data_IF_460746755974
#
_entry.id   IF_460746755974
#
_cell.length_a   1.000
_cell.length_b   1.000
_cell.length_c   1.000
_cell.angle_alpha   90.00
_cell.angle_beta   90.00
_cell.angle_gamma   90.00
#
_symmetry.space_group_name_H-M   'P 1'
#
loop_
_entity.id
_entity.type
_entity.pdbx_description
1 polymer ?
#
# COMPACT_ATOMS: atom_id res chain seq x y z
N UNK A 1 34.57 -1.63 3.20
CA UNK A 1 34.69 -1.37 2.02
C UNK A 1 32.93 -0.69 1.88
N UNK A 2 31.89 -1.84 1.93
CA UNK A 2 30.58 -1.73 1.25
C UNK A 2 29.83 -0.31 1.68
N UNK A 3 30.39 0.41 3.17
CA UNK A 3 29.63 1.62 3.58
C UNK A 3 30.30 2.77 3.17
N UNK A 4 31.48 3.02 2.24
CA UNK A 4 32.30 3.92 1.60
C UNK A 4 31.32 4.16 0.22
N UNK A 5 31.06 2.78 -0.74
CA UNK A 5 30.29 2.53 -2.11
C UNK A 5 28.63 3.39 -1.34
N UNK A 6 28.54 2.97 -0.07
CA UNK A 6 26.82 3.73 -0.08
C UNK A 6 26.98 5.36 0.07
N UNK A 7 27.99 5.81 0.95
CA UNK A 7 28.40 6.95 0.72
C UNK A 7 28.59 7.75 -0.28
N UNK A 8 29.32 6.75 -1.35
CA UNK A 8 29.17 7.42 -2.46
C UNK A 8 28.16 7.59 -3.69
N UNK A 9 27.23 6.65 -3.52
CA UNK A 9 25.93 6.36 -3.78
C UNK A 9 25.34 7.68 -3.40
N UNK A 10 25.31 7.96 -2.65
CA UNK A 10 24.28 9.15 -2.02
C UNK A 10 24.52 10.19 -2.07
N UNK A 11 25.79 10.12 -2.46
CA UNK A 11 26.85 11.75 -2.55
C UNK A 11 26.31 12.34 -3.99
N UNK A 12 26.16 10.98 -5.34
CA UNK A 12 26.01 11.09 -6.36
C UNK A 12 24.63 11.38 -6.52
N UNK A 13 23.66 10.77 -5.74
CA UNK A 13 22.15 11.23 -6.07
C UNK A 13 21.67 12.86 -5.47
N UNK A 14 22.58 13.02 -4.58
CA UNK A 14 22.56 14.62 -4.01
C UNK A 14 23.03 15.86 -5.38
N UNK A 15 23.91 15.51 -5.90
CA UNK A 15 24.39 16.34 -6.91
C UNK A 15 23.73 16.27 -8.70
N UNK A 16 22.26 15.42 -8.36
CA UNK A 16 21.81 15.50 -9.65
C UNK A 16 21.20 17.05 -9.51
N UNK A 17 21.03 17.85 -10.09
CA UNK A 17 20.27 19.24 -10.65
C UNK A 17 18.92 18.43 -11.37
N UNK A 18 18.20 18.62 -10.43
CA UNK A 18 16.54 18.48 -11.53
C UNK A 18 16.79 19.25 -12.54
N UNK A 19 17.14 18.61 -14.13
CA UNK A 19 17.41 19.48 -15.16
C UNK A 19 15.63 19.22 -15.74
N UNK A 20 15.14 20.80 -15.09
CA UNK A 20 13.94 21.48 -15.55
C UNK A 20 14.02 21.19 -16.75
N UNK A 21 13.87 20.29 -17.72
CA UNK A 21 13.65 20.64 -19.42
C UNK A 21 11.96 21.61 -19.31
N UNK A 22 12.19 22.70 -19.14
CA UNK A 22 11.06 23.79 -18.93
C UNK A 22 10.54 23.38 -20.02
N UNK A 23 9.73 23.03 -20.26
CA UNK A 23 8.76 23.46 -21.46
C UNK A 23 8.30 25.06 -22.45
N UNK A 24 9.27 25.49 -21.78
CA UNK A 24 9.89 26.85 -22.59
C UNK A 24 10.66 27.13 -23.95
N UNK A 25 11.41 26.01 -23.85
CA UNK A 25 12.35 26.00 -24.89
C UNK A 25 11.49 24.82 -26.14
N UNK A 26 10.29 24.71 -26.02
CA UNK A 26 9.57 24.01 -26.97
C UNK A 26 8.32 25.26 -27.48
N UNK A 27 8.36 26.06 -26.66
CA UNK A 27 7.08 26.92 -27.22
C UNK A 27 8.55 28.49 -27.96
N UNK A 28 9.31 28.59 -27.10
CA UNK A 28 10.40 29.17 -28.53
C UNK A 28 10.73 29.04 -29.55
N UNK A 29 10.13 27.33 -30.29
CA UNK A 29 10.06 26.74 -31.69
C UNK A 29 8.86 26.73 -32.28
N UNK A 30 7.62 27.42 -31.80
CA UNK A 30 6.36 27.47 -32.14
C UNK A 30 6.26 28.64 -32.59
N UNK A 31 7.01 29.56 -32.94
CA UNK A 31 6.41 30.88 -33.81
C UNK A 31 5.42 31.67 -33.21
N UNK A 32 5.20 31.92 -31.81
CA UNK A 32 4.21 32.53 -30.87
C UNK A 32 4.74 33.74 -30.04
N UNK A 33 4.43 34.66 -30.29
CA UNK A 33 4.35 36.30 -29.96
C UNK A 33 5.21 35.76 -28.74
N UNK A 34 6.63 36.40 -28.81
CA UNK A 34 7.73 36.47 -27.17
C UNK A 34 6.86 36.92 -26.24
N UNK A 35 6.26 38.05 -26.16
CA UNK A 35 5.50 38.71 -25.14
C UNK A 35 3.96 38.25 -24.85
N UNK A 36 3.90 36.98 -25.38
CA UNK A 36 2.51 36.15 -24.75
C UNK A 36 2.93 34.91 -24.00
N UNK A 37 3.09 34.79 -22.78
CA UNK A 37 3.17 33.80 -21.74
C UNK A 37 1.92 33.31 -21.49
N UNK A 38 1.88 32.05 -22.51
CA UNK A 38 0.02 31.51 -22.66
C UNK A 38 0.14 30.02 -21.05
N UNK A 39 -0.16 30.92 -20.30
CA UNK A 39 -0.26 30.60 -18.77
C UNK A 39 -1.47 29.11 -19.12
N UNK A 40 -1.34 28.06 -19.21
CA UNK A 40 -1.88 26.93 -19.23
C UNK A 40 -2.60 26.47 -18.46
N UNK A 41 -3.86 27.57 -17.54
CA UNK A 41 -4.12 27.16 -16.64
C UNK A 41 -4.88 25.49 -16.28
N UNK A 42 -4.19 24.58 -15.97
CA UNK A 42 -4.78 23.29 -15.48
C UNK A 42 -6.13 23.33 -14.47
N UNK A 43 -7.54 23.85 -14.98
CA UNK A 43 -8.56 23.72 -14.00
C UNK A 43 -8.27 22.44 -13.36
N UNK A 44 -8.14 22.64 -12.19
CA UNK A 44 -8.41 20.83 -11.26
C UNK A 44 -9.62 21.30 -11.05
N UNK A 45 -10.33 20.11 -12.00
CA UNK A 45 -11.99 20.30 -11.28
C UNK A 45 -12.14 19.77 -9.84
N UNK A 46 -11.29 18.83 -9.83
CA UNK A 46 -11.95 18.04 -7.67
C UNK A 46 -10.93 18.62 -7.12
N UNK A 47 -10.98 19.28 -6.39
CA UNK A 47 -9.85 19.97 -5.14
C UNK A 47 -10.03 19.17 -4.36
N UNK A 48 -8.91 18.79 -3.50
CA UNK A 48 -8.85 18.10 -2.63
C UNK A 48 -8.45 18.79 -1.23
N UNK A 49 -8.13 20.17 -0.98
CA UNK A 49 -7.53 20.78 -0.07
C UNK A 49 -9.04 21.03 0.73
N UNK A 50 -8.40 20.79 2.30
CA UNK A 50 -9.50 20.94 3.38
C UNK A 50 -10.72 20.02 3.18
N UNK A 51 -10.59 19.09 2.57
CA UNK A 51 -11.66 17.95 2.52
C UNK A 51 -11.32 16.57 3.03
N UNK A 52 -12.35 16.19 3.66
CA UNK A 52 -12.56 15.01 4.53
C UNK A 52 -12.56 13.69 3.32
N UNK A 53 -12.03 12.39 3.37
CA UNK A 53 -12.58 11.51 2.67
C UNK A 53 -12.81 10.13 3.48
N UNK A 54 -14.19 8.98 2.96
CA UNK A 54 -14.02 8.18 3.13
C UNK A 54 -13.93 6.98 2.58
N UNK A 55 -13.22 5.76 2.59
CA UNK A 55 -13.29 4.49 1.79
C UNK A 55 -13.79 3.22 1.92
N UNK A 56 -14.58 2.88 1.76
CA UNK A 56 -14.51 1.09 1.62
C UNK A 56 -14.45 0.59 0.97
N UNK A 57 -13.52 -0.64 1.09
CA UNK A 57 -13.32 -1.28 -0.24
C UNK A 57 -12.80 -3.14 0.50
N UNK A 58 -13.10 -3.81 -0.94
CA UNK A 58 -12.36 -4.97 -1.05
C UNK A 58 -11.01 -4.58 -1.24
N UNK A 59 -10.41 -6.07 -0.03
CA UNK A 59 -8.64 -6.06 0.25
C UNK A 59 -8.52 -7.78 -0.59
N UNK A 60 -7.81 -8.09 -1.22
CA UNK A 60 -7.21 -9.65 -1.66
C UNK A 60 -5.48 -9.35 -0.86
N UNK A 61 -5.03 -10.34 -0.29
CA UNK A 61 -3.56 -10.37 0.00
C UNK A 61 -2.73 -11.27 -0.72
N UNK A 62 -1.49 -11.18 -1.69
CA UNK A 62 -1.17 -11.93 -2.28
C UNK A 62 -0.15 -12.98 -1.39
N UNK A 63 0.54 -12.44 0.30
CA UNK A 63 1.65 -12.76 0.34
C UNK A 63 1.94 -13.89 0.90
N UNK A 64 0.64 -15.22 1.13
CA UNK A 64 0.39 -16.01 1.84
C UNK A 64 0.43 -17.09 0.94
N UNK A 65 1.16 -18.27 0.93
CA UNK A 65 1.62 -19.02 0.04
C UNK A 65 0.27 -20.58 0.54
N UNK A 66 0.40 -20.11 1.58
CA UNK A 66 -0.89 -21.20 1.98
C UNK A 66 -2.19 -21.27 2.69
N UNK A 67 -2.13 -19.62 2.12
CA UNK A 67 -3.79 -19.31 2.25
C UNK A 67 -4.30 -18.24 1.70
N UNK A 68 -5.60 -18.38 1.50
CA UNK A 68 -6.22 -17.15 0.48
C UNK A 68 -6.84 -16.27 1.59
N UNK A 69 -6.26 -15.12 1.63
CA UNK A 69 -6.56 -13.98 2.42
C UNK A 69 -7.33 -13.43 2.03
N UNK A 70 -8.56 -12.98 1.96
CA UNK A 70 -9.36 -11.37 1.75
C UNK A 70 -9.83 -10.88 2.74
N UNK A 71 -10.71 -9.37 2.40
CA UNK A 71 -10.91 -8.96 3.17
C UNK A 71 -11.86 -7.71 3.01
N UNK A 72 -11.92 -6.66 4.47
CA UNK A 72 -12.49 -5.55 3.55
C UNK A 72 -11.42 -4.57 4.26
N UNK A 73 -11.90 -3.34 3.86
CA UNK A 73 -10.38 -1.96 4.12
C UNK A 73 -11.73 -0.79 4.58
N UNK A 74 -11.75 -0.39 5.49
CA UNK A 74 -12.39 1.20 5.86
C UNK A 74 -11.02 2.32 6.22
N UNK A 75 -10.94 2.96 5.59
CA UNK A 75 -10.39 4.41 5.26
C UNK A 75 -10.88 5.58 5.67
N UNK A 76 -9.76 6.67 6.40
CA UNK A 76 -10.65 7.66 6.39
C UNK A 76 -9.82 9.00 6.62
N UNK A 77 -9.58 10.12 6.14
CA UNK A 77 -8.83 10.68 5.64
C UNK A 77 -8.96 11.98 5.21
N UNK A 78 -7.80 13.49 5.71
CA UNK A 78 -8.42 14.68 5.52
C UNK A 78 -6.81 15.32 4.92
N UNK A 79 -7.39 16.35 3.71
CA UNK A 79 -6.41 17.26 3.10
C UNK A 79 -6.13 18.12 3.68
N UNK A 80 -5.17 18.60 4.34
CA UNK A 80 -4.82 19.91 5.16
C UNK A 80 -4.11 21.11 3.78
N UNK A 81 -3.67 20.46 2.92
CA UNK A 81 -3.07 20.93 1.68
C UNK A 81 -3.50 20.13 0.18
N UNK A 82 -3.84 20.53 -0.84
CA UNK A 82 -3.59 20.23 -2.19
C UNK A 82 -3.51 18.82 -2.20
N UNK A 83 -1.87 18.33 -2.38
CA UNK A 83 -1.02 17.47 -2.05
C UNK A 83 -0.73 16.69 -0.78
N UNK A 84 -1.12 17.21 0.20
CA UNK A 84 -1.16 16.81 1.55
C UNK A 84 -2.04 16.01 2.57
N UNK A 85 -2.03 14.72 3.03
CA UNK A 85 -3.41 15.02 3.69
C UNK A 85 -2.86 13.36 4.77
N UNK A 86 -3.67 13.45 5.84
CA UNK A 86 -3.21 11.98 6.88
C UNK A 86 -4.74 11.54 6.81
N UNK A 87 -3.97 9.89 6.76
CA UNK A 87 -5.31 8.86 6.20
C UNK A 87 -5.34 8.10 7.56
N UNK A 88 -6.28 7.56 8.66
CA UNK A 88 -6.00 6.49 8.98
C UNK A 88 -6.84 5.15 8.21
N UNK A 89 -6.71 3.67 8.74
CA UNK A 89 -6.93 2.83 7.84
C UNK A 89 -7.07 1.75 8.90
N UNK A 90 -8.34 0.98 9.11
CA UNK A 90 -8.63 -0.18 8.91
C UNK A 90 -9.04 -1.78 8.26
N UNK A 91 -8.24 -2.59 7.91
CA UNK A 91 -8.34 -3.65 7.50
C UNK A 91 -8.53 -5.00 8.39
N UNK A 92 -9.58 -5.10 7.81
CA UNK A 92 -10.35 -7.01 8.41
C UNK A 92 -9.98 -7.78 7.70
N UNK A 93 -9.35 -8.87 7.90
CA UNK A 93 -8.77 -10.13 7.21
C UNK A 93 -10.11 -11.58 7.32
N UNK A 94 -10.03 -12.29 6.48
CA UNK A 94 -10.89 -13.29 6.23
C UNK A 94 -9.39 -14.58 5.62
N UNK A 95 -9.32 -15.40 6.65
CA UNK A 95 -8.09 -16.67 5.93
C UNK A 95 -9.02 -17.68 5.80
N UNK A 96 -8.37 -18.63 4.61
CA UNK A 96 -8.86 -20.18 4.46
C UNK A 96 -7.77 -20.75 3.84
N UNK A 97 -7.81 -22.03 4.53
CA UNK A 97 -6.51 -22.52 3.77
C UNK A 97 -6.73 -22.91 2.22
N UNK A 98 -5.90 -22.83 1.61
CA UNK A 98 -5.46 -23.15 -0.23
C UNK A 98 -5.45 -24.61 -0.33
N UNK A 99 -4.91 -24.80 -1.74
CA UNK A 99 -4.85 -26.11 -2.06
C UNK A 99 -3.05 -26.78 -1.16
N UNK A 100 -2.55 -25.04 -1.80
CA UNK A 100 -1.07 -25.48 -1.53
C UNK A 100 -0.88 -26.53 0.05
N UNK A 101 -1.88 -25.85 1.04
CA UNK A 101 -1.87 -26.14 2.79
C UNK A 101 -2.67 -27.53 2.56
N UNK A 102 -3.26 -28.23 1.70
CA UNK A 102 -3.92 -29.42 1.64
C UNK A 102 -2.85 -30.25 1.23
N UNK A 103 -2.23 -29.94 -0.09
CA UNK A 103 -0.81 -30.90 -0.26
C UNK A 103 -0.14 -31.06 0.49
N UNK A 104 0.02 -29.87 1.16
CA UNK A 104 1.57 -30.13 2.28
C UNK A 104 0.79 -31.28 3.50
N UNK A 105 -0.38 -31.10 3.84
CA UNK A 105 -0.75 -31.62 5.07
C UNK A 105 -1.14 -33.34 4.60
N UNK A 106 -1.57 -33.50 3.30
CA UNK A 106 -1.30 -34.91 3.03
C UNK A 106 -0.36 -35.57 2.43
N UNK A 107 0.71 -34.97 2.23
CA UNK A 107 2.01 -35.62 1.52
C UNK A 107 2.96 -35.67 3.18
N UNK A 108 2.92 -34.90 3.71
CA UNK A 108 3.80 -34.65 4.95
C UNK A 108 2.73 -35.27 6.71
N UNK A 109 1.88 -34.74 6.06
CA UNK A 109 1.03 -35.68 7.48
C UNK A 109 1.01 -34.60 8.66
N UNK A 110 1.74 -33.09 8.37
CA UNK A 110 2.01 -31.97 8.71
C UNK A 110 1.37 -31.00 8.80
N UNK A 111 0.61 -30.32 9.41
CA UNK A 111 0.46 -28.59 9.03
C UNK A 111 1.41 -28.04 8.83
N UNK A 112 1.41 -27.22 7.66
CA UNK A 112 2.69 -26.49 7.43
C UNK A 112 2.92 -24.81 8.51
N UNK A 113 3.77 -24.41 8.56
CA UNK A 113 3.99 -22.98 9.38
C UNK A 113 2.88 -21.84 8.40
N UNK A 114 1.98 -21.20 9.04
CA UNK A 114 1.05 -20.56 9.13
C UNK A 114 1.02 -19.20 10.04
N UNK A 115 1.41 -17.91 9.75
CA UNK A 115 0.88 -16.51 10.40
C UNK A 115 -0.17 -16.08 10.06
N UNK A 116 -2.03 -15.66 10.60
CA UNK A 116 -3.29 -15.54 9.91
C UNK A 116 -3.28 -14.01 10.18
N UNK A 117 -3.72 -13.02 9.06
CA UNK A 117 -3.57 -11.93 9.88
C UNK A 117 -5.32 -11.82 10.12
N UNK A 118 -5.46 -10.85 11.24
CA UNK A 118 -6.51 -10.86 11.69
C UNK A 118 -6.84 -9.59 11.67
N UNK A 119 -6.33 -8.34 11.93
CA UNK A 119 -7.16 -7.51 11.42
C UNK A 119 -5.28 -6.04 11.53
N UNK A 120 -5.18 -5.36 10.75
CA UNK A 120 -4.89 -4.38 10.92
C UNK A 120 -5.07 -2.52 10.66
N UNK A 121 -4.36 -1.67 11.62
CA UNK A 121 -4.93 -0.72 11.78
C UNK A 121 -4.18 0.28 11.95
N UNK A 122 -3.64 1.56 11.31
CA UNK A 122 -2.52 2.37 11.57
C UNK A 122 -2.77 3.95 11.10
N UNK A 123 -1.89 4.87 10.96
CA UNK A 123 -2.20 5.95 10.29
C UNK A 123 -1.08 6.19 9.11
N UNK A 124 -1.07 7.29 8.15
CA UNK A 124 -0.33 7.31 7.71
C UNK A 124 -0.19 9.11 7.12
N UNK A 125 0.75 9.41 6.48
CA UNK A 125 0.63 10.53 5.60
C UNK A 125 0.59 10.16 3.97
N UNK A 126 -0.27 10.96 3.61
CA UNK A 126 -0.72 10.86 1.65
C UNK A 126 -0.12 12.06 1.22
N UNK A 127 1.06 11.89 0.30
CA UNK A 127 1.40 12.28 -0.93
C UNK A 127 0.60 11.96 -2.09
N UNK A 128 -0.31 13.55 -2.47
CA UNK A 128 -0.78 13.34 -3.74
C UNK A 128 -0.38 14.13 -4.73
N UNK A 129 0.89 14.21 -5.38
CA UNK A 129 1.62 15.03 -6.64
C UNK A 129 0.90 14.79 -7.77
N UNK A 130 0.33 13.60 -8.72
CA UNK A 130 -0.30 13.69 -9.50
C UNK A 130 -1.80 14.01 -9.84
N UNK A 131 -2.34 14.30 -10.94
CA UNK A 131 -3.70 14.92 -10.88
C UNK A 131 -3.69 14.67 -12.17
N UNK A 132 -4.27 14.11 -13.33
CA UNK A 132 -4.63 13.69 -14.54
C UNK A 132 -5.85 13.95 -14.80
N UNK A 133 -5.73 13.86 -16.08
CA UNK A 133 -6.96 13.33 -17.26
C UNK A 133 -6.70 12.00 -18.25
N UNK A 134 -7.71 11.83 -18.47
CA UNK A 134 -7.53 10.38 -19.58
C UNK A 134 -9.00 10.80 -20.45
N UNK A 135 -8.82 11.20 -21.71
CA UNK A 135 -9.94 11.15 -22.32
C UNK A 135 -9.94 9.41 -23.30
N UNK A 136 -11.11 8.97 -22.84
CA UNK A 136 -11.39 7.77 -23.75
C UNK A 136 -13.33 7.53 -23.74
N UNK A 137 -13.12 6.99 -24.68
CA UNK A 137 -15.00 6.77 -25.08
C UNK A 137 -15.49 8.02 -25.05
N UNK A 138 -15.23 9.23 -25.81
CA UNK A 138 -15.49 10.66 -25.65
C UNK A 138 -16.07 11.06 -24.01
N UNK A 139 -15.55 10.49 -23.20
CA UNK A 139 -15.61 10.60 -21.91
C UNK A 139 -13.85 10.87 -21.33
N UNK A 140 -14.21 12.32 -20.74
CA UNK A 140 -13.20 12.26 -19.62
C UNK A 140 -13.12 11.73 -18.19
N UNK A 141 -12.18 11.37 -17.88
CA UNK A 141 -11.76 10.48 -16.27
C UNK A 141 -10.92 11.58 -15.78
N UNK A 142 -11.06 11.85 -14.96
CA UNK A 142 -9.71 12.68 -13.81
C UNK A 142 -9.49 11.81 -12.63
N UNK A 143 -8.23 11.34 -12.57
CA UNK A 143 -7.79 10.89 -11.78
C UNK A 143 -6.55 11.60 -10.69
N UNK A 144 -6.37 11.05 -9.42
CA UNK A 144 -5.53 11.31 -9.06
C UNK A 144 -4.20 10.26 -8.68
N UNK A 145 -2.79 10.49 -8.72
CA UNK A 145 -2.52 9.18 -7.95
C UNK A 145 -1.20 9.74 -7.18
N UNK A 146 -1.44 8.41 -5.91
CA UNK A 146 -1.09 9.33 -4.58
C UNK A 146 -0.05 8.04 -3.87
N UNK A 147 0.71 8.43 -2.89
CA UNK A 147 1.51 7.45 -2.56
C UNK A 147 1.23 8.23 -1.09
N UNK A 148 1.29 7.04 -0.40
CA UNK A 148 0.78 6.93 1.43
C UNK A 148 2.08 6.09 2.45
N UNK A 149 3.18 6.84 3.19
CA UNK A 149 3.85 6.02 4.11
C UNK A 149 3.20 6.34 5.77
N UNK A 150 3.17 5.41 6.50
CA UNK A 150 3.35 5.75 8.06
C UNK A 150 3.22 4.13 8.97
N UNK A 151 2.77 4.26 9.93
CA UNK A 151 2.29 2.99 10.79
C UNK A 151 1.26 2.09 10.87
N UNK A 152 1.83 0.86 11.37
CA UNK A 152 0.70 -0.10 11.67
C UNK A 152 1.02 -0.97 12.52
N UNK A 153 -0.12 -1.63 13.04
CA UNK A 153 -0.67 -2.46 14.18
C UNK A 153 -1.13 -3.60 13.98
N UNK A 154 -0.40 -4.87 13.83
CA UNK A 154 -0.74 -5.96 13.06
C UNK A 154 -1.29 -6.75 14.20
N UNK A 155 -2.67 -7.51 14.20
CA UNK A 155 -3.12 -8.51 15.20
C UNK A 155 -3.43 -9.93 14.02
N UNK A 156 -2.74 -11.03 14.61
CA UNK A 156 -2.28 -12.30 14.02
C UNK A 156 -2.22 -12.99 14.72
N UNK A 157 -2.43 -14.43 14.03
CA UNK A 157 -2.16 -15.40 14.81
C UNK A 157 -1.07 -16.71 13.79
N UNK A 158 -0.32 -17.45 14.83
CA UNK A 158 0.56 -18.22 14.01
C UNK A 158 0.58 -19.45 15.29
N UNK A 159 0.71 -20.61 14.18
CA UNK A 159 0.76 -21.72 14.98
C UNK A 159 2.81 -22.09 14.60
N UNK A 160 2.72 -21.35 14.87
CA UNK A 160 4.95 -21.44 15.34
C UNK A 160 4.95 -22.41 16.22
N UNK A 161 4.61 -22.67 17.45
CA UNK A 161 5.04 -23.64 18.42
C UNK A 161 4.03 -24.90 18.11
N UNK A 162 3.40 -24.96 17.04
CA UNK A 162 2.63 -26.52 16.82
C UNK A 162 3.34 -27.13 16.05
N UNK A 163 3.85 -26.80 14.92
CA UNK A 163 4.61 -26.94 13.33
C UNK A 163 5.12 -27.87 14.11
N UNK A 164 6.25 -28.26 14.90
CA UNK A 164 6.82 -29.29 14.82
C UNK A 164 6.53 -30.79 15.36
N UNK A 165 5.54 -30.66 15.91
CA UNK A 165 4.33 -31.66 16.87
C UNK A 165 3.45 -31.96 15.90
N UNK A 166 3.86 -33.47 15.23
CA UNK A 166 2.62 -34.11 13.97
C UNK A 166 2.06 -34.42 15.29
N UNK A 167 1.74 -34.47 16.18
CA UNK A 167 0.56 -35.42 17.11
C UNK A 167 -0.22 -34.43 17.30
N UNK A 168 0.05 -33.33 17.65
CA UNK A 168 -0.88 -32.09 17.76
C UNK A 168 -1.62 -31.30 17.35
N UNK A 169 -2.63 -31.44 17.15
CA UNK A 169 -4.17 -30.35 15.98
C UNK A 169 -3.31 -29.12 16.10
N UNK A 170 -2.71 -28.30 15.12
CA UNK A 170 -2.23 -27.10 15.28
C UNK A 170 -3.18 -26.00 15.97
N UNK A 171 -2.78 -25.48 16.84
CA UNK A 171 -2.95 -24.50 18.08
C UNK A 171 -2.42 -22.95 17.14
N UNK A 172 -3.14 -21.91 17.52
CA UNK A 172 -2.43 -20.58 16.94
C UNK A 172 -2.95 -19.85 18.15
N UNK A 173 -1.54 -19.19 17.90
CA UNK A 173 -1.47 -18.29 19.63
C UNK A 173 -1.26 -16.82 18.74
N UNK A 174 -1.71 -16.36 19.76
CA UNK A 174 -2.46 -14.42 18.89
C UNK A 174 -1.06 -13.86 18.92
N UNK A 175 -0.59 -12.73 18.16
CA UNK A 175 0.85 -12.10 18.10
C UNK A 175 0.03 -10.98 17.88
N UNK A 176 0.57 -9.69 18.27
CA UNK A 176 0.45 -8.73 18.32
C UNK A 176 1.83 -7.92 17.65
N UNK A 177 2.13 -7.12 16.33
CA UNK A 177 2.85 -7.08 15.81
C UNK A 177 2.94 -5.53 15.27
N UNK A 178 3.84 -4.73 15.51
CA UNK A 178 4.32 -2.88 14.84
C UNK A 178 4.66 -3.43 13.02
N UNK A 179 4.49 -2.48 12.45
CA UNK A 179 4.88 -2.52 11.14
C UNK A 179 4.83 -1.08 10.49
N UNK A 180 5.73 -1.23 10.09
CA UNK A 180 5.77 -0.03 8.38
C UNK A 180 4.91 -0.29 7.75
N UNK A 181 4.67 0.70 7.07
CA UNK A 181 3.27 0.75 5.92
C UNK A 181 3.55 1.90 4.85
N UNK A 182 3.47 1.05 3.59
CA UNK A 182 3.52 2.16 2.60
C UNK A 182 2.74 1.67 1.42
N UNK A 183 1.80 2.47 0.74
CA UNK A 183 1.23 2.10 -0.36
C UNK A 183 1.37 3.38 -2.03
N UNK A 184 0.61 3.16 -3.11
CA UNK A 184 0.35 3.70 -3.86
C UNK A 184 -0.85 3.70 -4.18
N UNK A 185 -1.76 4.61 -4.33
CA UNK A 185 -3.28 4.31 -4.92
C UNK A 185 -3.21 5.34 -6.17
N UNK A 186 -4.41 4.96 -6.76
CA UNK A 186 -4.90 5.37 -8.05
C UNK A 186 -6.73 5.82 -7.84
N UNK A 187 -7.08 6.95 -7.90
CA UNK A 187 -8.59 7.51 -7.56
C UNK A 187 -8.55 8.11 -9.20
N UNK A 188 -10.09 7.22 -9.10
CA UNK A 188 -10.34 7.84 -10.65
C UNK A 188 -11.74 8.49 -10.20
N UNK A 189 -12.25 9.69 -10.39
CA UNK A 189 -13.23 10.81 -9.78
C UNK A 189 -14.37 10.40 -10.60
N UNK A 190 -15.30 9.47 -10.21
CA UNK A 190 -16.52 9.71 -11.23
C UNK A 190 -17.78 10.84 -10.81
N UNK A 191 -17.84 11.61 -10.03
CA UNK A 191 -18.53 12.43 -9.31
C UNK A 191 -17.61 13.56 -8.73
N UNK A 192 -18.11 14.70 -7.96
CA UNK A 192 -18.32 15.69 -7.40
C UNK A 192 -17.32 14.99 -6.15
N UNK A 193 -18.31 14.14 -5.50
CA UNK A 193 -17.82 13.54 -4.01
C UNK A 193 -17.84 12.07 -3.85
N UNK A 194 -17.55 11.44 -5.05
CA UNK A 194 -17.85 9.77 -5.19
C UNK A 194 -16.71 9.75 -6.42
N UNK A 195 -15.67 8.61 -5.40
CA UNK A 195 -14.46 8.30 -6.59
C UNK A 195 -14.07 6.64 -6.30
N UNK A 196 -13.14 5.92 -7.15
CA UNK A 196 -13.16 4.56 -6.83
C UNK A 196 -11.66 4.71 -7.12
N UNK A 197 -11.29 3.90 -5.86
CA UNK A 197 -9.82 3.07 -6.05
C UNK A 197 -9.28 2.46 -6.06
N UNK A 198 -7.71 2.02 -6.56
CA UNK A 198 -7.21 1.25 -6.80
C UNK A 198 -5.89 1.33 -5.92
N UNK A 199 -5.67 0.67 -4.88
CA UNK A 199 -4.63 0.89 -4.11
C UNK A 199 -3.67 -0.60 -4.13
N UNK A 200 -2.43 -0.43 -4.13
CA UNK A 200 -1.58 -1.34 -3.53
C UNK A 200 -0.82 -0.77 -2.20
N UNK A 201 -1.06 -1.75 -1.07
CA UNK A 201 -0.66 -1.59 0.27
C UNK A 201 0.45 -2.46 0.71
N UNK A 202 1.37 -2.53 1.27
CA UNK A 202 2.42 -3.41 1.78
C UNK A 202 3.02 -2.42 3.59
N UNK A 203 2.72 -3.86 3.81
CA UNK A 203 3.25 -3.22 5.24
C UNK A 203 4.28 -4.63 5.97
N UNK A 204 5.31 -3.80 6.03
CA UNK A 204 7.05 -4.56 6.36
C UNK A 204 6.92 -4.93 7.80
N UNK A 205 7.41 -5.33 8.46
CA UNK A 205 7.51 -6.15 10.16
C UNK A 205 8.34 -7.28 10.13
N UNK A 206 9.03 -7.19 11.62
CA UNK A 206 9.64 -8.53 11.85
C UNK A 206 8.93 -9.46 12.61
N UNK A 207 8.98 -10.44 12.29
CA UNK A 207 8.29 -11.74 12.74
C UNK A 207 8.93 -12.47 12.80
N UNK A 208 8.82 -13.59 14.25
CA UNK A 208 9.99 -15.05 14.63
C UNK A 208 9.46 -16.14 13.75
N UNK A 209 9.82 -17.21 12.91
CA UNK A 209 10.07 -17.96 12.41
C UNK A 209 8.86 -19.36 13.39
N UNK A 210 9.06 -20.25 12.79
CA UNK A 210 8.17 -21.90 13.55
C UNK A 210 9.66 -21.77 14.44
N UNK A 211 9.32 -22.41 15.86
CA UNK A 211 9.87 -23.13 16.73
C UNK A 211 10.55 -24.24 16.07
N UNK A 212 11.42 -24.40 17.00
CA UNK A 212 12.27 -25.76 16.22
C UNK A 212 12.83 -26.32 17.85
N UNK A 213 13.05 -27.18 18.05
CA UNK A 213 13.11 -28.05 19.18
C UNK A 213 12.99 -27.34 20.31
N UNK A 214 11.90 -26.86 20.66
CA UNK A 214 11.85 -25.78 21.85
C UNK A 214 12.21 -24.39 22.30
N UNK A 215 12.87 -24.13 20.65
CA UNK A 215 13.56 -22.93 21.01
C UNK A 215 12.85 -21.91 19.74
N UNK A 216 12.51 -21.51 20.08
CA UNK A 216 11.77 -19.78 19.15
C UNK A 216 12.56 -19.44 17.81
N UNK A 217 12.26 -19.40 16.53
CA UNK A 217 12.20 -19.17 15.36
C UNK A 217 13.15 -17.90 15.21
N UNK A 218 14.01 -18.14 14.51
CA UNK A 218 14.67 -16.94 14.06
C UNK A 218 13.69 -15.28 13.91
N UNK A 219 14.30 -14.41 14.46
CA UNK A 219 13.28 -12.99 14.03
C UNK A 219 13.84 -12.75 12.11
N UNK A 220 12.80 -12.71 11.34
CA UNK A 220 13.10 -12.08 10.22
C UNK A 220 11.90 -11.44 9.62
N UNK A 221 13.12 -9.74 8.76
CA UNK A 221 12.09 -9.13 7.90
C UNK A 221 10.58 -9.74 7.14
N UNK A 222 9.49 -9.50 7.14
CA UNK A 222 8.60 -10.23 6.61
C UNK A 222 7.63 -8.57 5.80
N UNK A 223 6.96 -9.10 4.54
CA UNK A 223 6.27 -7.94 4.35
C UNK A 223 4.89 -8.84 3.43
N UNK A 224 3.89 -8.17 3.80
CA UNK A 224 2.49 -8.23 3.76
C UNK A 224 2.06 -7.46 2.28
N UNK A 225 1.54 -7.77 1.36
CA UNK A 225 0.94 -7.06 0.54
C UNK A 225 -0.38 -7.61 0.20
N UNK A 226 -0.82 -6.08 0.01
CA UNK A 226 -2.38 -5.78 -0.35
C UNK A 226 -2.84 -5.36 -1.11
N UNK A 227 -3.74 -5.57 -2.29
CA UNK A 227 -4.65 -5.04 -3.46
C UNK A 227 -6.11 -4.87 -2.69
N UNK A 228 -6.29 -3.31 -2.99
CA UNK A 228 -7.84 -2.92 -2.72
C UNK A 228 -8.41 -2.32 -3.67
N UNK A 229 -9.40 -2.17 -3.88
CA UNK A 229 -10.67 -1.32 -4.89
C UNK A 229 -11.31 -1.30 -3.61
N UNK A 230 -11.69 -0.31 -4.14
CA UNK A 230 -12.40 0.98 -3.24
C UNK A 230 -13.48 2.01 -3.58
N UNK A 231 -14.59 2.34 -2.77
CA UNK A 231 -15.23 3.28 -3.26
C UNK A 231 -15.06 4.19 -1.96
N UNK A 232 -15.32 5.67 -2.77
CA UNK A 232 -15.01 6.26 -1.36
C UNK A 232 -15.65 7.65 -1.57
N UNK A 233 -16.22 8.64 -0.75
CA UNK A 233 -16.80 9.57 -0.94
C UNK A 233 -15.82 10.70 -0.07
N UNK A 234 -15.96 12.26 -0.67
CA UNK A 234 -15.16 13.28 -0.63
C UNK A 234 -16.10 14.23 -0.22
N UNK A 235 -16.26 14.98 1.19
CA UNK A 235 -16.87 15.77 1.43
C UNK A 235 -15.88 16.99 2.02
#
# INVERSE_FOLDING_TARGET
>A
MMKKIIAGLILLLVFQRPVFSGEESLYDFLWLDPDKKVYVLQNKLFKKEHKFYADLGYLSNFTSTFQKTDGLSLKTGFYFHEEWGLEAFYNRYQNSNNENWNNVRQINGADPFVRRLNQSYGAMVIWSPFYGKINTFNKIYYFDWSFGAGVAKIDAESNRKTVDDTNLKSNYDSEKINAAVWKTKVKFHLKENVHLGVEWMQQHYKAAGPDRNGKSGAEAFKTNQDLIISVGFSF
#
